data_IF_360051793738
#
_entry.id   IF_360051793738
#
_cell.length_a   1.000
_cell.length_b   1.000
_cell.length_c   1.000
_cell.angle_alpha   90.00
_cell.angle_beta   90.00
_cell.angle_gamma   90.00
#
_symmetry.space_group_name_H-M   'P 1'
#
loop_
_entity.id
_entity.type
_entity.pdbx_description
1 polymer ?
#
# COMPACT_ATOMS: atom_id res chain seq x y z
N UNK A 1 17.39 -17.64 8.25
CA UNK A 1 16.27 -17.34 7.99
C UNK A 1 15.83 -18.28 7.04
N UNK A 2 14.98 -19.35 7.06
CA UNK A 2 14.62 -20.58 6.11
C UNK A 2 14.27 -19.76 4.79
N UNK A 3 15.45 -19.73 3.76
CA UNK A 3 14.84 -18.84 2.68
C UNK A 3 13.39 -19.14 2.05
N UNK A 4 12.57 -17.67 1.41
CA UNK A 4 11.25 -18.42 0.35
C UNK A 4 12.45 -18.94 -0.67
N UNK A 5 11.09 -20.22 -0.98
CA UNK A 5 11.18 -20.48 -2.11
C UNK A 5 11.32 -20.07 -3.30
N UNK A 6 11.92 -20.05 -4.48
CA UNK A 6 12.09 -19.48 -5.52
C UNK A 6 10.80 -19.44 -6.07
N UNK A 7 9.72 -19.88 -6.08
CA UNK A 7 8.26 -19.51 -6.52
C UNK A 7 7.92 -18.47 -5.12
N UNK A 8 8.11 -18.61 -4.27
CA UNK A 8 7.54 -17.62 -2.81
C UNK A 8 8.15 -16.18 -3.04
N UNK A 9 9.22 -16.55 -3.82
CA UNK A 9 10.17 -15.10 -3.94
C UNK A 9 9.65 -14.69 -5.49
N UNK A 10 9.26 -14.89 -6.14
CA UNK A 10 9.03 -14.17 -7.71
C UNK A 10 7.72 -13.95 -7.35
N UNK A 11 6.80 -14.86 -6.78
CA UNK A 11 5.23 -14.47 -6.16
C UNK A 11 5.66 -13.40 -5.67
N UNK A 12 6.19 -12.82 -4.17
CA UNK A 12 6.75 -11.86 -3.51
C UNK A 12 6.64 -10.38 -4.16
N UNK A 13 7.77 -10.85 -5.14
CA UNK A 13 8.36 -9.86 -6.03
C UNK A 13 7.20 -8.81 -7.02
N UNK A 14 6.88 -10.19 -7.50
CA UNK A 14 5.34 -9.59 -8.63
C UNK A 14 4.19 -8.80 -7.80
N UNK A 15 3.80 -8.78 -6.53
CA UNK A 15 3.37 -8.22 -5.40
C UNK A 15 3.86 -6.80 -5.41
N UNK A 16 5.46 -7.08 -4.97
CA UNK A 16 6.15 -5.68 -4.70
C UNK A 16 5.75 -4.79 -5.81
N UNK A 17 5.68 -5.40 -6.66
CA UNK A 17 6.03 -4.35 -8.29
C UNK A 17 4.54 -3.65 -8.13
N UNK A 18 3.82 -4.22 -8.36
CA UNK A 18 2.61 -4.54 -8.68
C UNK A 18 1.89 -3.46 -7.46
N UNK A 19 2.34 -3.35 -6.15
CA UNK A 19 2.12 -2.85 -4.72
C UNK A 19 2.58 -1.69 -4.86
N UNK A 20 4.08 -1.05 -5.98
CA UNK A 20 4.47 0.06 -6.04
C UNK A 20 3.82 1.38 -6.84
N UNK A 21 3.26 0.62 -8.04
CA UNK A 21 2.23 0.99 -8.69
C UNK A 21 1.20 1.85 -8.00
N UNK A 22 0.29 0.77 -7.34
CA UNK A 22 -0.84 1.60 -6.54
C UNK A 22 -0.54 2.43 -5.49
N UNK A 23 0.46 2.01 -4.59
CA UNK A 23 1.01 2.58 -3.86
C UNK A 23 1.50 4.41 -4.11
N UNK A 24 1.96 4.26 -5.58
CA UNK A 24 2.32 6.12 -6.40
C UNK A 24 0.58 6.44 -6.77
N UNK A 25 0.05 5.68 -7.13
CA UNK A 25 -1.59 6.60 -7.44
C UNK A 25 -2.40 6.64 -6.47
N UNK A 26 -1.62 6.13 -5.30
CA UNK A 26 -2.37 6.38 -4.19
C UNK A 26 -1.30 7.21 -3.18
N UNK A 27 -1.26 8.05 -4.10
CA UNK A 27 -0.42 9.23 -3.27
C UNK A 27 -0.77 10.84 -4.17
N UNK A 28 -1.67 10.53 -4.80
CA UNK A 28 -2.66 11.37 -5.65
C UNK A 28 -3.64 11.81 -4.98
N UNK A 29 -4.08 13.04 -5.36
CA UNK A 29 -5.74 13.41 -4.57
C UNK A 29 -6.59 12.36 -5.46
N UNK A 30 -7.17 11.82 -4.58
CA UNK A 30 -8.62 11.02 -4.28
C UNK A 30 -9.66 11.32 -5.90
N UNK A 31 -10.10 12.10 -5.50
CA UNK A 31 -10.50 13.13 -7.21
C UNK A 31 -10.04 12.85 -8.48
N UNK A 32 -8.52 13.64 -8.22
CA UNK A 32 -8.16 13.44 -9.67
C UNK A 32 -7.82 11.55 -9.95
N UNK A 33 -7.66 10.68 -8.75
CA UNK A 33 -7.43 9.74 -9.54
C UNK A 33 -8.96 8.65 -9.77
N UNK A 34 -9.80 9.19 -9.19
CA UNK A 34 -10.97 8.35 -9.17
C UNK A 34 -12.19 8.96 -10.98
N UNK A 35 -11.40 10.40 -10.80
CA UNK A 35 -12.68 11.16 -12.12
C UNK A 35 -11.62 10.85 -13.04
N UNK A 36 -10.93 10.01 -13.51
CA UNK A 36 -9.67 9.50 -14.36
C UNK A 36 -10.01 7.74 -14.79
N UNK A 37 -10.83 7.51 -15.61
CA UNK A 37 -11.27 6.18 -16.10
C UNK A 37 -10.06 5.31 -16.29
N UNK A 38 -8.79 5.76 -16.95
CA UNK A 38 -7.45 5.45 -17.29
C UNK A 38 -6.55 4.88 -15.61
N UNK A 39 -6.49 5.81 -14.48
CA UNK A 39 -6.22 5.53 -13.60
C UNK A 39 -6.85 4.25 -12.42
N UNK A 40 -8.20 4.16 -12.62
CA UNK A 40 -8.99 3.55 -11.74
C UNK A 40 -8.90 1.82 -12.65
N UNK A 41 -8.98 1.58 -14.08
CA UNK A 41 -8.43 1.22 -14.89
C UNK A 41 -6.73 0.39 -14.37
N UNK A 42 -6.13 1.42 -14.00
CA UNK A 42 -4.93 0.78 -13.90
C UNK A 42 -4.73 0.69 -12.36
N UNK A 43 -5.62 1.28 -11.37
CA UNK A 43 -5.82 0.77 -9.94
C UNK A 43 -6.17 -0.79 -9.82
N UNK A 44 -7.30 -1.15 -10.88
CA UNK A 44 -7.95 -2.36 -11.16
C UNK A 44 -6.70 -3.59 -11.03
N UNK A 45 -6.32 -3.06 -12.07
CA UNK A 45 -5.64 -3.73 -12.98
C UNK A 45 -4.45 -4.52 -11.87
N UNK A 46 -3.82 -3.40 -11.40
CA UNK A 46 -2.41 -3.66 -10.81
C UNK A 46 -2.70 -4.30 -9.48
N UNK A 47 -3.75 -4.08 -8.47
CA UNK A 47 -4.92 -4.38 -7.25
C UNK A 47 -5.13 -6.03 -7.84
N UNK A 48 -5.65 -6.41 -9.42
CA UNK A 48 -5.73 -7.51 -9.78
C UNK A 48 -4.71 -8.49 -9.80
N UNK A 49 -3.60 -8.14 -10.32
CA UNK A 49 -2.32 -8.70 -10.55
C UNK A 49 -1.71 -9.17 -9.21
N UNK A 50 -1.78 -8.10 -8.00
CA UNK A 50 -1.49 -8.36 -6.46
C UNK A 50 -2.44 -9.90 -6.16
N UNK A 51 -3.62 -9.76 -6.25
CA UNK A 51 -4.24 -10.68 -6.43
C UNK A 51 -3.65 -11.98 -6.73
N UNK A 52 -3.55 -12.47 -7.88
CA UNK A 52 -2.99 -13.00 -8.51
C UNK A 52 -1.79 -14.09 -8.05
N UNK A 53 -0.80 -12.99 -7.77
CA UNK A 53 0.64 -13.21 -7.64
C UNK A 53 0.62 -13.68 -6.32
N UNK A 54 -0.71 -12.89 -5.29
CA UNK A 54 -0.87 -13.60 -3.82
C UNK A 54 -1.30 -14.89 -3.96
N UNK A 55 -2.07 -15.53 -5.03
CA UNK A 55 -2.57 -16.72 -4.83
C UNK A 55 -1.48 -17.55 -5.31
N UNK A 56 -0.37 -17.45 -5.60
CA UNK A 56 0.89 -18.05 -5.94
C UNK A 56 1.93 -18.01 -4.60
N UNK A 57 1.77 -17.84 -3.61
CA UNK A 57 2.35 -17.77 -2.26
C UNK A 57 1.84 -19.12 -2.11
N UNK A 58 2.50 -19.89 -1.24
CA UNK A 58 2.44 -20.80 -0.70
C UNK A 58 1.77 -20.61 0.61
N UNK A 59 0.75 -21.50 1.27
CA UNK A 59 -0.11 -21.07 2.64
C UNK A 59 0.79 -21.20 3.86
N UNK A 60 1.90 -21.76 4.03
CA UNK A 60 2.77 -21.39 4.65
C UNK A 60 3.30 -20.13 5.01
N UNK A 61 3.59 -19.93 3.90
CA UNK A 61 4.20 -18.61 4.10
C UNK A 61 2.96 -17.22 4.07
N UNK A 62 1.43 -17.21 3.31
CA UNK A 62 0.91 -16.50 3.58
C UNK A 62 0.46 -16.13 5.10
N UNK A 63 0.46 -17.52 5.70
CA UNK A 63 0.30 -17.52 7.47
C UNK A 63 1.65 -16.73 8.13
N UNK A 64 2.55 -16.73 7.70
CA UNK A 64 3.39 -15.65 8.13
C UNK A 64 3.56 -14.89 8.11
N UNK A 65 2.83 -13.90 7.12
CA UNK A 65 2.51 -12.61 6.71
C UNK A 65 1.48 -11.91 7.28
N UNK A 66 1.37 -11.18 8.17
CA UNK A 66 0.26 -10.28 8.45
C UNK A 66 -0.58 -8.84 7.77
N UNK A 67 -1.02 -9.40 7.00
CA UNK A 67 -1.66 -8.68 5.81
C UNK A 67 -3.22 -8.99 5.93
N UNK A 68 -4.14 -8.22 5.61
CA UNK A 68 -5.62 -8.02 5.49
C UNK A 68 -5.85 -8.96 3.88
N UNK A 69 -5.72 -10.36 3.57
CA UNK A 69 -5.57 -11.06 2.76
C UNK A 69 -7.47 -10.83 1.94
N UNK A 70 -8.23 -10.94 3.07
CA UNK A 70 -9.61 -10.49 2.47
C UNK A 70 -10.05 -9.51 2.06
N UNK A 71 -8.92 -8.17 2.17
CA UNK A 71 -8.93 -7.13 1.37
C UNK A 71 -7.92 -7.09 0.19
N UNK A 72 -7.23 -8.02 -0.39
CA UNK A 72 -7.01 -8.69 -1.57
C UNK A 72 -8.10 -10.03 -2.34
N UNK A 73 -8.63 -10.24 -1.56
CA UNK A 73 -9.34 -11.17 -2.52
C UNK A 73 -10.48 -10.68 -3.50
N UNK A 74 -10.71 -11.60 -4.60
CA UNK A 74 -11.53 -10.90 -5.76
C UNK A 74 -13.11 -10.56 -4.95
N UNK A 75 -13.10 -9.36 -5.35
CA UNK A 75 -14.85 -8.69 -5.05
C UNK A 75 -15.95 -8.05 -6.08
N UNK A 76 -16.77 -9.61 -6.51
CA UNK A 76 -17.31 -9.12 -7.65
C UNK A 76 -17.71 -7.71 -8.13
N UNK A 77 -18.38 -6.88 -7.25
CA UNK A 77 -18.64 -5.38 -6.26
C UNK A 77 -18.03 -4.97 -6.15
N UNK A 78 -16.41 -5.00 -6.59
CA UNK A 78 -15.64 -4.01 -6.52
C UNK A 78 -15.62 -2.64 -7.17
N UNK A 79 -15.86 -1.25 -6.19
CA UNK A 79 -16.27 0.41 -6.63
C UNK A 79 -14.76 0.86 -6.42
N UNK A 80 -14.92 1.56 -7.13
CA UNK A 80 -13.99 2.61 -7.11
C UNK A 80 -12.79 2.95 -5.71
N UNK A 81 -13.97 3.21 -5.32
CA UNK A 81 -13.70 3.10 -3.15
C UNK A 81 -13.13 2.29 -3.02
N UNK A 82 -13.24 1.26 -2.89
CA UNK A 82 -12.80 -0.15 -2.52
C UNK A 82 -11.25 0.14 -3.23
N UNK A 83 -10.90 0.03 -4.30
CA UNK A 83 -9.80 0.05 -4.92
C UNK A 83 -8.97 1.10 -4.25
N UNK A 84 -9.72 2.48 -4.04
CA UNK A 84 -8.61 3.44 -3.44
C UNK A 84 -8.46 2.93 -1.93
N UNK A 85 -9.56 2.35 -1.14
CA UNK A 85 -9.09 1.96 -0.17
C UNK A 85 -7.49 0.76 0.25
N UNK A 86 -8.01 -0.06 -1.05
CA UNK A 86 -6.67 -0.83 -0.74
C UNK A 86 -5.67 -0.54 -1.21
N UNK A 87 -5.50 0.91 -2.21
CA UNK A 87 -4.21 1.68 -2.44
C UNK A 87 -3.72 2.45 -0.72
N UNK A 88 -4.91 2.88 -0.13
CA UNK A 88 -4.09 3.83 1.02
C UNK A 88 -3.73 3.21 1.82
N UNK A 89 -4.51 2.02 2.76
CA UNK A 89 -4.64 0.90 3.55
C UNK A 89 -3.65 -0.46 3.74
N UNK A 90 -4.15 -0.81 2.32
CA UNK A 90 -3.81 -2.43 2.36
C UNK A 90 -2.12 -2.21 1.61
N UNK A 91 -2.21 -1.45 0.58
CA UNK A 91 -1.00 -1.36 -0.01
C UNK A 91 0.37 -1.31 0.65
N UNK A 92 0.87 -0.31 1.41
CA UNK A 92 1.49 0.54 2.16
C UNK A 92 1.69 -0.64 3.35
N UNK A 93 0.98 -1.43 4.10
CA UNK A 93 1.47 -2.31 4.93
C UNK A 93 1.83 -4.17 3.93
N UNK A 94 1.38 -4.30 3.09
CA UNK A 94 1.79 -5.16 1.97
C UNK A 94 3.15 -4.91 1.50
N UNK A 95 3.68 -3.51 1.60
CA UNK A 95 5.17 -2.87 1.03
C UNK A 95 5.99 -3.52 2.19
N UNK A 96 5.23 -2.96 3.35
CA UNK A 96 6.10 -3.00 4.73
C UNK A 96 6.54 -4.22 5.00
N UNK A 97 5.83 -4.74 4.87
CA UNK A 97 5.66 -6.51 5.63
C UNK A 97 6.88 -7.50 4.60
N UNK A 98 6.23 -7.35 2.93
CA UNK A 98 7.00 -8.15 1.82
C UNK A 98 8.02 -7.65 1.45
N UNK A 99 8.81 -6.55 1.61
CA UNK A 99 9.83 -6.02 1.13
C UNK A 99 10.92 -7.01 1.93
N UNK A 100 11.11 -6.71 3.54
CA UNK A 100 12.07 -7.74 4.33
C UNK A 100 12.49 -8.78 3.52
N UNK A 101 11.44 -9.40 3.29
CA UNK A 101 11.18 -10.40 2.94
C UNK A 101 12.19 -11.10 1.42
N UNK A 102 12.25 -10.32 0.86
CA UNK A 102 13.20 -10.09 -0.64
C UNK A 102 14.38 -9.10 -0.51
N UNK A 103 14.53 -8.57 0.82
CA UNK A 103 15.84 -7.61 1.09
C UNK A 103 17.23 -8.06 0.61
N UNK A 104 17.51 -8.85 -0.09
CA UNK A 104 18.61 -10.02 -0.33
C UNK A 104 18.42 -9.87 -1.92
N UNK A 105 17.29 -9.72 -2.47
CA UNK A 105 17.39 -9.69 -4.38
C UNK A 105 18.33 -8.01 -4.62
N UNK A 106 18.85 -8.16 -5.78
CA UNK A 106 18.87 -7.16 -6.35
C UNK A 106 17.77 -5.88 -6.74
N UNK A 107 16.65 -6.81 -6.69
CA UNK A 107 15.31 -6.00 -7.09
C UNK A 107 14.96 -4.90 -6.14
N UNK A 108 15.12 -5.41 -5.04
CA UNK A 108 15.18 -4.94 -3.36
C UNK A 108 15.72 -3.04 -3.79
N UNK A 109 16.79 -3.35 -4.17
CA UNK A 109 16.53 -1.80 -4.27
C UNK A 109 16.21 -0.62 -4.67
N UNK A 110 14.98 -1.13 -5.54
CA UNK A 110 14.42 -0.43 -6.46
C UNK A 110 13.08 -0.59 -6.01
N UNK A 111 12.71 -1.29 -5.16
CA UNK A 111 11.28 -0.98 -4.00
C UNK A 111 11.52 0.61 -3.26
N UNK A 112 10.49 0.67 -3.75
CA UNK A 112 9.45 2.04 -2.66
C UNK A 112 9.38 1.53 -1.03
N UNK A 113 9.98 2.29 -0.55
CA UNK A 113 9.89 2.71 1.10
C UNK A 113 8.46 3.65 0.96
N UNK A 114 7.83 2.77 1.93
CA UNK A 114 6.49 3.49 2.16
C UNK A 114 7.07 4.71 3.35
N UNK A 115 6.90 5.83 3.24
CA UNK A 115 7.29 7.11 3.94
C UNK A 115 6.67 6.90 5.66
N UNK A 116 7.28 6.85 6.55
CA UNK A 116 6.27 6.90 7.86
C UNK A 116 5.56 7.96 7.91
N UNK A 117 4.71 7.83 8.42
CA UNK A 117 3.57 8.76 8.38
C UNK A 117 3.75 10.13 9.55
N UNK A 118 4.35 10.49 8.55
CA UNK A 118 5.22 12.24 9.64
C UNK A 118 3.77 12.51 10.54
N UNK A 119 3.73 12.44 11.46
CA UNK A 119 3.21 12.89 13.06
C UNK A 119 2.28 14.46 12.58
N UNK A 120 1.28 14.33 12.07
CA UNK A 120 0.77 15.85 11.60
C UNK A 120 0.96 16.60 12.72
N UNK A 121 1.63 17.65 11.67
CA UNK A 121 2.46 18.96 12.27
C UNK A 121 0.85 19.78 13.43
N UNK A 122 1.34 19.27 14.48
CA UNK A 122 0.07 20.32 15.41
C UNK A 122 0.48 21.36 15.09
N UNK A 123 -0.79 21.99 14.34
CA UNK A 123 -0.75 23.87 13.90
C UNK A 123 -1.08 23.95 15.67
N UNK A 124 -0.13 25.02 16.13
CA UNK A 124 -0.26 25.77 17.26
C UNK A 124 -1.18 26.68 17.13
N UNK A 125 -2.43 26.81 17.11
CA UNK A 125 -3.31 27.80 17.55
C UNK A 125 -2.57 28.84 18.68
N UNK A 126 -2.30 29.99 17.85
CA UNK A 126 -2.03 31.03 18.80
C UNK A 126 -3.16 30.98 19.43
N UNK A 127 -3.12 31.06 20.87
CA UNK A 127 -3.62 31.71 21.90
C UNK A 127 -3.94 33.33 21.68
N UNK A 128 -4.76 33.72 20.96
CA UNK A 128 -4.37 35.45 21.36
C UNK A 128 -4.89 34.88 23.17
N UNK A 129 -3.72 35.88 23.71
CA UNK A 129 -3.71 36.11 25.01
C UNK A 129 -4.53 37.15 25.23
N UNK A 130 -5.81 36.84 25.92
CA UNK A 130 -6.52 38.31 26.82
C UNK A 130 -5.20 38.76 27.59
N UNK A 131 -5.10 40.22 26.98
CA UNK A 131 -4.66 40.77 28.72
C UNK A 131 -5.35 42.14 28.62
N UNK A 132 -6.23 42.27 29.05
CA UNK A 132 -6.45 43.49 29.63
C UNK A 132 -4.97 44.69 29.59
N UNK A 133 -5.52 46.47 29.37
CA UNK A 133 -4.75 47.61 29.54
C UNK A 133 -5.76 47.85 29.76
N UNK A 134 -6.63 48.55 31.03
CA UNK A 134 -6.97 50.03 31.06
C UNK A 134 -6.61 51.25 30.67
N UNK A 135 -7.35 51.74 30.16
CA UNK A 135 -7.51 53.35 29.82
C UNK A 135 -8.94 54.17 30.41
#
# INVERSE_FOLDING_TARGET
>A
MPGLTARDRAATLAILENAQWVYALGRYPKKQVLDDEIDVKMLRDRIGAMRKAAQDLSPAQRKKIDLPWARLEDDPDETPDMLWTVAKKVTPKVLAELRPLVSDAPEAAFLISPEPKKPAAKRKTKKATAARKKK
#
